data_IF_776324441729
#
_entry.id   IF_776324441729
#
_cell.length_a   1.000
_cell.length_b   1.000
_cell.length_c   1.000
_cell.angle_alpha   90.00
_cell.angle_beta   90.00
_cell.angle_gamma   90.00
#
_symmetry.space_group_name_H-M   'P 1'
#
loop_
_entity.id
_entity.type
_entity.pdbx_description
1 polymer ?
#
# COMPACT_ATOMS: atom_id res chain seq x y z
N UNK A 1 24.77 -4.37 4.75
CA UNK A 1 23.42 -3.61 3.53
C UNK A 1 24.40 -3.64 2.95
N UNK A 2 24.10 -4.43 1.45
CA UNK A 2 24.74 -3.57 0.23
C UNK A 2 23.96 -2.25 -0.14
N UNK A 3 24.41 -1.02 -0.92
CA UNK A 3 23.73 0.03 -1.33
C UNK A 3 23.12 -0.30 -3.22
N UNK A 4 22.15 -0.26 -3.35
CA UNK A 4 21.33 -0.75 -4.50
C UNK A 4 22.17 0.49 -5.52
N UNK A 5 22.09 1.40 -5.45
CA UNK A 5 22.73 2.86 -6.38
C UNK A 5 24.36 2.84 -5.92
N UNK A 6 24.83 2.31 -5.53
CA UNK A 6 26.25 2.62 -5.82
C UNK A 6 27.38 1.01 -5.52
N UNK A 7 26.49 0.16 -4.70
CA UNK A 7 27.36 -1.31 -4.62
C UNK A 7 28.30 -1.22 -2.99
N UNK A 8 28.25 0.05 -2.47
CA UNK A 8 28.85 0.24 -1.01
C UNK A 8 28.25 -0.62 -0.13
N UNK A 9 29.30 -1.13 0.70
CA UNK A 9 28.32 -2.05 2.44
C UNK A 9 28.29 -0.97 3.07
N UNK A 10 27.43 -0.87 3.59
CA UNK A 10 26.75 -0.28 4.67
C UNK A 10 26.30 -1.04 6.13
N UNK A 11 26.65 -0.13 7.10
CA UNK A 11 25.91 -0.84 8.43
C UNK A 11 24.61 -1.43 8.72
N UNK A 12 23.96 -2.31 9.28
CA UNK A 12 22.44 -2.89 8.64
C UNK A 12 21.39 -1.93 8.90
N UNK A 13 21.53 -1.02 9.90
CA UNK A 13 20.80 -0.06 10.48
C UNK A 13 20.83 1.25 9.64
N UNK A 14 21.40 1.69 8.74
CA UNK A 14 21.81 2.59 7.75
C UNK A 14 20.49 3.29 7.54
N UNK A 15 20.57 4.56 7.49
CA UNK A 15 18.99 5.03 6.46
C UNK A 15 19.44 5.48 5.29
N UNK A 16 20.76 6.07 5.17
CA UNK A 16 21.21 6.88 4.28
C UNK A 16 22.78 5.99 4.00
N UNK A 17 22.96 5.87 2.40
CA UNK A 17 24.22 5.31 2.06
C UNK A 17 25.69 6.23 2.94
N UNK A 18 26.56 5.91 3.48
CA UNK A 18 27.45 6.50 4.02
C UNK A 18 28.48 7.07 2.53
N UNK A 19 28.47 6.41 1.19
CA UNK A 19 29.52 6.99 0.12
C UNK A 19 28.34 7.38 -0.78
N UNK A 20 27.22 7.32 -0.86
CA UNK A 20 26.69 8.64 -2.19
C UNK A 20 25.25 8.97 -1.46
N UNK A 21 24.97 8.78 -0.53
CA UNK A 21 23.86 9.54 0.01
C UNK A 21 22.52 9.12 -0.26
N UNK A 22 22.12 8.18 -0.88
CA UNK A 22 20.63 7.27 -1.33
C UNK A 22 20.36 6.89 -0.17
N UNK A 23 19.33 6.97 -0.18
CA UNK A 23 18.02 6.61 0.93
C UNK A 23 18.26 5.31 0.20
N UNK A 24 18.22 4.17 1.34
CA UNK A 24 18.55 2.65 2.05
C UNK A 24 17.58 1.73 2.42
N UNK A 25 16.64 2.92 3.05
CA UNK A 25 15.30 2.00 4.18
C UNK A 25 14.94 1.29 3.27
N UNK A 26 14.61 -0.13 3.64
CA UNK A 26 13.18 -0.65 2.94
C UNK A 26 11.67 0.08 2.46
N UNK A 27 11.64 0.44 1.76
CA UNK A 27 10.22 0.99 1.65
C UNK A 27 9.29 -0.20 2.02
N UNK A 28 8.66 0.42 3.15
CA UNK A 28 7.85 -0.48 4.12
C UNK A 28 6.18 -0.75 3.61
N UNK A 29 6.13 0.41 2.41
CA UNK A 29 4.92 0.58 2.29
C UNK A 29 5.08 0.63 0.38
N UNK A 30 4.80 0.00 -0.54
CA UNK A 30 4.82 0.02 -1.53
C UNK A 30 3.51 0.84 -1.94
N UNK A 31 3.54 1.87 -2.76
CA UNK A 31 2.14 2.73 -2.83
C UNK A 31 1.23 2.34 -3.48
N UNK A 32 -0.09 1.93 -2.83
CA UNK A 32 -0.75 1.40 -3.72
C UNK A 32 -1.18 2.18 -5.14
N UNK A 33 -1.67 1.61 -6.47
CA UNK A 33 -1.67 2.59 -7.26
C UNK A 33 -2.76 2.59 -7.39
N UNK A 34 -3.51 3.76 -8.27
CA UNK A 34 -4.05 4.44 -8.39
C UNK A 34 -5.31 3.33 -8.80
N UNK A 35 -4.78 2.33 -9.82
CA UNK A 35 -5.81 1.29 -10.11
C UNK A 35 -6.60 0.63 -8.93
N UNK A 36 -5.58 0.31 -8.21
CA UNK A 36 -5.98 -0.39 -7.01
C UNK A 36 -7.17 0.21 -5.82
N UNK A 37 -6.57 1.23 -5.67
CA UNK A 37 -7.67 2.43 -5.10
C UNK A 37 -9.24 2.02 -5.57
N UNK A 38 -8.88 2.23 -6.67
CA UNK A 38 -10.73 2.17 -7.48
C UNK A 38 -11.07 0.71 -7.52
N UNK A 39 -10.46 0.05 -7.25
CA UNK A 39 -11.04 -1.53 -7.60
C UNK A 39 -11.72 -1.64 -5.83
N UNK A 40 -10.72 -1.64 -5.12
CA UNK A 40 -11.13 -1.55 -3.61
C UNK A 40 -12.22 -0.34 -3.23
N UNK A 41 -12.41 0.73 -3.94
CA UNK A 41 -13.96 1.26 -3.46
C UNK A 41 -15.03 0.65 -4.22
N UNK A 42 -14.69 0.72 -5.61
CA UNK A 42 -16.12 -0.39 -5.79
C UNK A 42 -16.40 -1.61 -5.17
N UNK A 43 -15.33 -2.57 -4.70
CA UNK A 43 -16.17 -3.82 -3.84
C UNK A 43 -16.67 -2.43 -2.75
N UNK A 44 -16.42 -1.86 -2.01
CA UNK A 44 -16.93 -1.08 -0.85
C UNK A 44 -17.80 -0.58 -0.89
N UNK A 45 -18.56 0.11 -2.73
CA UNK A 45 -19.73 0.68 -2.34
C UNK A 45 -20.78 -0.49 -3.22
N UNK A 46 -20.37 -1.53 -3.88
CA UNK A 46 -20.94 -2.79 -4.03
C UNK A 46 -21.11 -3.64 -2.99
N UNK A 47 -20.59 -4.18 -2.19
CA UNK A 47 -21.06 -4.22 -0.71
C UNK A 47 -22.28 -3.64 0.06
N UNK A 48 -22.59 -2.26 0.09
CA UNK A 48 -22.63 -1.44 1.08
C UNK A 48 -24.84 -1.41 0.02
N UNK A 49 -24.02 -1.16 -0.81
CA UNK A 49 -25.11 -1.56 -1.85
C UNK A 49 -26.24 -2.35 -2.08
N UNK A 50 -26.01 -4.10 -2.10
CA UNK A 50 -26.16 -5.01 -1.96
C UNK A 50 -26.73 -5.30 -0.19
N UNK A 51 -25.75 -4.85 1.05
CA UNK A 51 -26.39 -4.71 2.28
C UNK A 51 -27.58 -3.61 2.10
N UNK A 52 -27.87 -2.96 1.82
CA UNK A 52 -28.44 -1.87 2.09
C UNK A 52 -30.01 -2.47 1.53
N UNK A 53 -29.99 -2.55 0.42
CA UNK A 53 -31.00 -3.23 -0.87
C UNK A 53 -31.73 -4.47 0.24
N UNK A 54 -30.47 -5.44 0.56
CA UNK A 54 -31.01 -6.74 1.26
C UNK A 54 -31.66 -6.20 2.79
N UNK A 55 -31.29 -5.25 3.58
CA UNK A 55 -32.23 -4.64 4.32
C UNK A 55 -33.11 -4.02 4.09
N UNK A 56 -33.28 -3.21 2.98
CA UNK A 56 -34.74 -2.72 2.45
C UNK A 56 -35.51 -3.98 2.16
N UNK A 57 -35.18 -4.73 1.71
CA UNK A 57 -36.26 -6.21 1.41
C UNK A 57 -36.58 -6.73 2.59
N UNK A 58 -35.73 -7.15 3.32
CA UNK A 58 -35.89 -7.75 5.13
C UNK A 58 -37.11 -6.60 5.60
N UNK A 59 -36.25 -5.66 5.80
CA UNK A 59 -37.50 -4.43 6.71
C UNK A 59 -39.00 -3.99 5.89
N UNK A 60 -39.10 -4.16 5.22
CA UNK A 60 -40.41 -4.18 4.35
C UNK A 60 -41.41 -4.87 4.25
N UNK A 61 -41.11 -6.16 4.91
CA UNK A 61 -41.89 -7.41 5.50
C UNK A 61 -42.53 -6.85 6.80
#
# INVERSE_FOLDING_TARGET
MRCPKCGHDNKENAKFCVKCKADIRPVLIEEPTWKWHLKVLAIIYAVLGIAYILLRIFLKD
#
